data_IF_884413171844
#
_entry.id   IF_884413171844
#
_cell.length_a   1.000
_cell.length_b   1.000
_cell.length_c   1.000
_cell.angle_alpha   90.00
_cell.angle_beta   90.00
_cell.angle_gamma   90.00
#
_symmetry.space_group_name_H-M   'P 1'
#
loop_
_entity.id
_entity.type
_entity.pdbx_description
1 polymer ?
#
# COMPACT_ATOMS: atom_id res chain seq x y z
N UNK A 1 16.53 19.97 25.68
CA UNK A 1 17.36 20.11 24.03
C UNK A 1 16.41 18.71 23.28
N UNK A 2 15.40 19.11 23.14
CA UNK A 2 13.92 18.08 22.91
C UNK A 2 14.16 17.75 21.06
N UNK A 3 14.18 17.16 20.23
CA UNK A 3 13.50 16.96 19.57
C UNK A 3 14.27 16.66 17.88
N UNK A 4 15.87 15.58 17.90
CA UNK A 4 16.27 15.46 16.88
C UNK A 4 16.39 14.33 16.43
N UNK A 5 14.94 13.61 16.29
CA UNK A 5 14.55 12.15 15.77
C UNK A 5 13.24 12.32 14.73
N UNK A 6 13.20 13.40 13.99
CA UNK A 6 12.19 13.72 13.12
C UNK A 6 11.57 12.16 12.43
N UNK A 7 10.44 12.16 12.41
CA UNK A 7 9.54 10.99 11.66
C UNK A 7 10.28 10.91 10.16
N UNK A 8 11.05 9.70 9.56
CA UNK A 8 11.57 9.70 8.85
C UNK A 8 10.43 7.66 8.03
N UNK A 9 9.49 8.51 6.99
CA UNK A 9 8.67 7.25 6.66
C UNK A 9 8.59 6.66 5.30
N UNK A 10 8.36 5.45 5.38
CA UNK A 10 7.98 4.82 3.69
C UNK A 10 6.74 4.38 4.01
N UNK A 11 6.08 5.64 3.43
CA UNK A 11 4.27 5.39 3.78
C UNK A 11 4.08 4.24 1.93
N UNK A 12 2.97 3.65 2.38
CA UNK A 12 2.61 2.56 1.40
C UNK A 12 1.33 2.44 1.27
N UNK A 13 0.87 2.96 0.06
CA UNK A 13 -1.06 2.38 -0.03
C UNK A 13 -0.78 1.61 -1.43
N UNK A 14 -2.01 0.36 -0.83
CA UNK A 14 -2.65 -0.26 -2.37
C UNK A 14 -3.76 0.17 -2.80
N UNK A 15 -4.13 0.51 -3.62
CA UNK A 15 -5.19 1.39 -4.28
C UNK A 15 -5.47 0.34 -5.24
N UNK A 16 -6.82 0.39 -4.98
CA UNK A 16 -8.47 -0.26 -5.80
C UNK A 16 -8.43 0.18 -7.75
N UNK A 17 -7.81 0.07 -8.40
CA UNK A 17 -7.91 0.77 -9.86
C UNK A 17 -9.19 -0.22 -10.50
N UNK A 18 -9.40 -1.73 -10.44
CA UNK A 18 -10.54 -2.09 -10.96
C UNK A 18 -10.11 -3.78 -10.23
N UNK A 19 -11.20 -4.50 -10.53
CA UNK A 19 -11.13 -6.16 -9.89
C UNK A 19 -9.83 -6.85 -10.14
N UNK A 20 -9.40 -6.78 -11.59
CA UNK A 20 -8.32 -7.24 -11.68
C UNK A 20 -6.53 -6.47 -11.65
N UNK A 21 -7.08 -5.53 -11.61
CA UNK A 21 -5.69 -4.29 -11.28
C UNK A 21 -5.67 -3.27 -9.99
N UNK A 22 -4.78 -3.24 -8.95
CA UNK A 22 -4.71 -2.59 -8.06
C UNK A 22 -3.29 -1.75 -7.94
N UNK A 23 -3.15 -0.92 -7.82
CA UNK A 23 -1.65 -0.54 -7.41
C UNK A 23 -0.99 -0.44 -6.50
N UNK A 24 0.14 -0.15 -6.38
CA UNK A 24 1.28 0.09 -4.64
C UNK A 24 1.64 1.65 -5.39
N UNK A 25 1.46 2.53 -4.61
CA UNK A 25 1.71 3.45 -4.13
C UNK A 25 2.67 4.01 -3.04
N UNK A 26 4.47 4.25 -3.47
CA UNK A 26 5.44 4.66 -2.15
C UNK A 26 5.55 5.81 -2.06
N UNK A 27 5.47 6.56 -0.73
CA UNK A 27 5.99 7.87 -0.52
C UNK A 27 6.98 7.69 0.53
N UNK A 28 8.04 8.09 0.11
CA UNK A 28 8.95 8.55 2.13
C UNK A 28 8.82 10.24 1.57
N UNK A 29 8.54 10.11 3.24
CA UNK A 29 7.70 11.65 3.62
C UNK A 29 8.75 11.74 5.28
N UNK A 30 8.84 12.77 5.45
CA UNK A 30 9.82 13.63 6.60
C UNK A 30 8.98 14.63 7.66
N UNK A 31 8.99 14.39 9.13
CA UNK A 31 8.47 14.85 10.00
C UNK A 31 6.59 15.43 9.98
N UNK A 32 6.25 16.81 10.09
CA UNK A 32 4.98 16.39 9.44
C UNK A 32 4.52 16.08 8.21
N UNK A 33 5.18 16.30 7.48
CA UNK A 33 4.91 15.63 5.97
C UNK A 33 4.62 14.15 5.71
N UNK A 34 5.50 13.55 6.57
CA UNK A 34 5.04 12.15 6.83
C UNK A 34 3.75 11.49 7.56
N UNK A 35 3.09 12.40 8.76
CA UNK A 35 1.99 12.09 9.03
C UNK A 35 0.89 12.39 7.50
N UNK A 36 0.94 13.42 6.83
CA UNK A 36 0.19 13.79 5.94
C UNK A 36 0.03 12.74 5.25
N UNK A 37 1.01 12.31 4.55
CA UNK A 37 1.34 10.63 4.13
C UNK A 37 0.61 9.83 4.56
N UNK A 38 0.60 9.48 5.74
CA UNK A 38 -0.15 8.33 5.82
C UNK A 38 -1.79 8.78 6.19
N UNK A 39 -1.99 9.89 6.95
CA UNK A 39 -3.17 10.37 6.20
C UNK A 39 -3.60 10.18 5.18
N UNK A 40 -3.47 10.58 3.97
CA UNK A 40 -3.59 10.93 2.83
C UNK A 40 -3.66 9.58 2.34
N UNK A 41 -3.19 8.75 2.46
CA UNK A 41 -3.19 7.20 1.94
C UNK A 41 -4.36 5.98 2.77
N UNK A 42 -4.22 6.66 4.49
CA UNK A 42 -5.37 5.83 4.78
C UNK A 42 -7.00 6.18 4.69
N UNK A 43 -6.85 7.65 4.18
CA UNK A 43 -8.49 8.41 3.87
C UNK A 43 -8.68 8.24 2.67
N UNK A 44 -7.84 8.06 1.76
CA UNK A 44 -7.87 8.09 0.12
C UNK A 44 -8.97 7.16 -0.02
N UNK A 45 -10.18 7.07 -0.89
CA UNK A 45 -11.33 6.51 -1.22
C UNK A 45 -10.75 5.33 -1.93
N UNK A 46 -9.79 5.22 -2.66
CA UNK A 46 -9.39 3.98 -3.26
C UNK A 46 -8.54 3.29 -2.70
N UNK A 47 -7.97 3.46 -1.45
CA UNK A 47 -6.95 2.63 -0.74
C UNK A 47 -7.82 1.62 -0.11
N UNK A 48 -7.13 0.46 -0.32
CA UNK A 48 -7.66 -0.99 0.25
C UNK A 48 -6.83 -1.22 1.23
N UNK A 49 -5.23 -0.89 1.18
CA UNK A 49 -4.19 -1.55 2.85
C UNK A 49 -3.92 -0.01 2.80
N UNK A 50 -3.23 0.34 3.60
CA UNK A 50 -1.92 1.18 3.55
C UNK A 50 -0.70 1.00 4.83
N UNK A 51 0.18 0.95 4.72
CA UNK A 51 1.27 0.65 5.71
C UNK A 51 2.17 2.17 5.63
N UNK A 52 2.72 2.13 6.67
CA UNK A 52 3.81 2.70 7.66
C UNK A 52 5.44 1.76 7.55
N UNK A 53 6.45 2.10 6.99
CA UNK A 53 7.60 1.51 7.25
C UNK A 53 8.81 2.44 8.01
N UNK A 54 9.69 2.27 9.13
CA UNK A 54 10.96 2.86 8.81
C UNK A 54 11.70 2.89 7.50
N UNK A 55 12.90 3.34 7.86
CA UNK A 55 14.19 3.64 6.61
C UNK A 55 14.91 2.15 6.96
N UNK A 56 14.69 1.04 7.71
CA UNK A 56 14.92 0.02 7.98
C UNK A 56 14.15 -1.27 7.05
N UNK A 57 12.82 -0.76 6.50
CA UNK A 57 11.91 -1.58 6.22
C UNK A 57 11.09 -2.49 7.59
N UNK A 58 10.94 -1.97 8.45
CA UNK A 58 10.70 -2.24 9.61
C UNK A 58 9.00 -1.98 9.66
N UNK A 59 8.38 -2.48 9.72
CA UNK A 59 6.54 -2.32 9.81
C UNK A 59 6.21 -1.39 11.03
N UNK A 60 6.01 -0.02 10.94
CA UNK A 60 5.77 0.38 11.93
C UNK A 60 4.39 0.08 12.47
N UNK A 61 3.22 0.85 11.24
CA UNK A 61 1.95 1.09 11.23
C UNK A 61 1.26 0.17 10.17
N UNK A 62 0.04 -0.09 10.21
CA UNK A 62 -0.71 -0.84 8.57
C UNK A 62 -2.78 -0.80 9.23
N UNK A 63 -3.11 -0.53 7.92
CA UNK A 63 -4.25 -0.91 8.64
C UNK A 63 -5.21 -0.92 6.98
N UNK A 64 -6.58 -1.10 7.31
CA UNK A 64 -7.45 -1.19 5.42
C UNK A 64 -7.81 0.24 5.70
N UNK A 65 -8.51 0.93 4.43
CA UNK A 65 -8.63 1.76 3.61
C UNK A 65 -9.92 2.06 3.67
N UNK A 66 -10.64 2.70 2.61
CA UNK A 66 -12.00 3.02 2.64
C UNK A 66 -11.96 1.74 1.30
N UNK A 67 -11.53 1.47 0.18
CA UNK A 67 -11.89 0.30 -0.28
C UNK A 67 -12.01 -0.99 -0.21
N UNK A 68 -11.49 -1.55 0.87
CA UNK A 68 -11.33 -2.53 1.82
C UNK A 68 -12.49 -3.30 1.54
N UNK A 69 -13.67 -2.39 1.62
CA UNK A 69 -14.76 -3.52 1.21
C UNK A 69 -15.16 -3.76 0.07
N UNK A 70 -14.90 -2.95 -1.01
CA UNK A 70 -15.09 -3.55 -2.56
C UNK A 70 -14.53 -4.76 -2.96
N UNK A 71 -13.71 -5.27 -1.97
CA UNK A 71 -12.89 -6.56 -2.71
C UNK A 71 -12.96 -7.68 -2.10
N UNK A 72 -13.41 -7.48 -0.92
CA UNK A 72 -14.41 -8.77 -0.25
C UNK A 72 -13.34 -9.53 1.39
N UNK A 73 -13.56 -9.81 2.30
CA UNK A 73 -12.60 -9.47 3.53
C UNK A 73 -11.82 -10.82 3.05
N UNK A 74 -11.95 -11.80 2.44
CA UNK A 74 -10.42 -12.72 1.96
C UNK A 74 -9.76 -12.36 1.38
N UNK A 75 -10.00 -11.51 0.32
CA UNK A 75 -8.96 -10.51 -0.52
C UNK A 75 -7.63 -9.76 0.40
N UNK A 76 -9.23 -9.17 1.54
CA UNK A 76 -7.89 -8.12 2.00
C UNK A 76 -6.93 -8.64 2.99
N UNK A 77 -7.46 -9.53 3.95
CA UNK A 77 -7.06 -10.89 5.06
C UNK A 77 -5.58 -11.06 3.92
N UNK A 78 -5.80 -11.46 3.06
CA UNK A 78 -4.81 -12.28 1.89
C UNK A 78 -3.34 -10.91 1.71
N UNK A 79 -4.15 -9.97 1.20
CA UNK A 79 -3.61 -9.13 1.29
C UNK A 79 -2.61 -8.53 2.82
N UNK A 80 -3.36 -8.64 3.44
CA UNK A 80 -2.71 -7.97 5.14
C UNK A 80 -1.52 -9.26 5.67
N UNK A 81 -1.01 -10.26 5.02
CA UNK A 81 -0.70 -11.20 5.31
C UNK A 81 0.13 -11.09 4.25
N UNK A 82 0.07 -10.76 3.29
CA UNK A 82 1.33 -10.66 1.95
C UNK A 82 1.82 -9.26 1.67
N UNK A 83 1.84 -8.26 2.16
CA UNK A 83 1.88 -6.69 1.86
C UNK A 83 3.57 -6.79 1.90
N UNK A 84 3.90 -7.30 3.19
CA UNK A 84 5.20 -7.31 3.98
C UNK A 84 6.02 -8.40 3.04
N UNK A 85 6.04 -9.40 2.25
CA UNK A 85 6.56 -10.30 1.09
C UNK A 85 6.43 -10.06 -0.04
N UNK A 86 5.02 -9.31 -0.50
CA UNK A 86 4.69 -8.96 -1.75
C UNK A 86 6.05 -8.48 -2.68
N UNK A 87 6.29 -8.85 -3.76
CA UNK A 87 7.37 -8.56 -4.53
C UNK A 87 7.36 -6.88 -4.94
N UNK A 88 6.57 -6.68 -5.71
CA UNK A 88 5.84 -5.15 -5.99
C UNK A 88 6.12 -3.66 -4.73
N UNK A 89 5.91 -4.44 -3.23
CA UNK A 89 6.16 -3.49 -2.30
C UNK A 89 7.41 -3.41 -1.70
N UNK A 90 8.34 -4.63 -1.58
CA UNK A 90 9.81 -4.52 -1.67
C UNK A 90 10.39 -4.32 -2.68
N UNK A 91 10.59 -4.04 -3.96
CA UNK A 91 10.56 -2.97 -4.48
C UNK A 91 10.74 -1.76 -4.75
N UNK A 92 9.64 -1.15 -4.53
CA UNK A 92 8.99 0.15 -3.69
C UNK A 92 9.83 0.59 -2.86
N UNK A 93 9.61 -0.08 -1.60
CA UNK A 93 10.27 0.04 -0.54
C UNK A 93 11.92 0.16 -0.91
N UNK A 94 12.54 -0.69 -1.65
CA UNK A 94 14.54 -0.35 -2.25
C UNK A 94 14.13 0.69 -2.47
N UNK A 95 13.68 0.95 -3.42
CA UNK A 95 13.86 2.51 -4.65
C UNK A 95 13.61 4.06 -3.59
N UNK A 96 13.08 3.94 -2.51
CA UNK A 96 12.44 4.76 -1.74
C UNK A 96 13.52 5.04 -0.70
N UNK A 97 14.37 3.66 -0.15
CA UNK A 97 15.48 3.39 0.77
C UNK A 97 16.52 4.33 -0.70
N UNK A 98 16.57 3.77 -1.36
CA UNK A 98 17.60 4.27 -2.19
C UNK A 98 18.00 5.39 -2.91
N UNK A 99 16.33 6.63 -2.19
CA UNK A 99 16.29 7.73 -2.40
C UNK A 99 16.19 7.78 -4.21
N UNK A 100 15.80 7.48 -5.06
CA UNK A 100 15.76 7.15 -6.44
C UNK A 100 14.91 8.22 -7.01
N UNK A 101 13.86 7.74 -6.26
CA UNK A 101 12.46 8.61 -6.11
C UNK A 101 11.89 8.99 -4.72
N UNK A 102 11.50 10.14 -4.39
CA UNK A 102 10.62 10.39 -2.89
C UNK A 102 8.54 9.79 -3.34
N UNK A 103 8.49 9.40 -4.41
CA UNK A 103 7.39 8.93 -4.66
C UNK A 103 7.30 7.71 -6.27
N UNK A 104 6.27 6.65 -5.72
CA UNK A 104 6.61 5.35 -6.92
C UNK A 104 4.87 5.07 -6.90
N UNK A 105 5.09 4.67 -8.15
CA UNK A 105 3.64 4.08 -8.45
C UNK A 105 3.58 2.77 -9.13
N UNK A 106 3.26 1.37 -8.79
CA UNK A 106 3.68 0.72 -9.37
C UNK A 106 2.39 -0.77 -9.55
N UNK A 107 1.79 -1.47 -10.62
CA UNK A 107 0.47 -2.39 -10.56
C UNK A 107 1.27 -3.36 -9.92
N UNK A 108 0.27 -3.67 -8.26
CA UNK A 108 0.90 -4.73 -7.49
C UNK A 108 0.68 -6.40 -8.44
N UNK A 109 1.88 -6.69 -8.33
CA UNK A 109 1.93 -8.06 -8.81
C UNK A 109 1.35 -8.96 -7.91
N UNK A 110 -0.07 -9.84 -7.75
CA UNK A 110 0.06 -10.77 -6.84
C UNK A 110 -1.05 -11.75 -7.50
N UNK A 111 -1.05 -13.08 -6.95
CA UNK A 111 -2.41 -13.94 -7.44
C UNK A 111 -3.49 -13.90 -6.62
N UNK A 112 -3.87 -13.28 -5.73
CA UNK A 112 -5.21 -13.06 -4.78
C UNK A 112 -6.26 -12.81 -5.76
N UNK A 113 -6.20 -11.93 -6.83
CA UNK A 113 -6.64 -11.39 -7.73
C UNK A 113 -7.89 -12.08 -7.37
N UNK A 114 -9.35 -11.71 -7.23
CA UNK A 114 -11.06 -11.69 -7.35
C UNK A 114 -10.72 -12.92 -9.13
N UNK A 115 -11.70 -14.29 -8.83
CA UNK A 115 -11.80 -15.07 -9.97
C UNK A 115 -12.90 -14.12 -10.51
N UNK A 116 -12.68 -13.89 -11.94
CA UNK A 116 -13.70 -13.31 -13.14
C UNK A 116 -14.69 -14.05 -12.97
N UNK A 117 -16.09 -13.41 -12.47
CA UNK A 117 -17.74 -14.47 -12.61
C UNK A 117 -17.34 -15.14 -14.19
N UNK A 118 -17.62 -16.42 -14.53
CA UNK A 118 -18.13 -16.98 -15.54
C UNK A 118 -18.57 -16.18 -16.91
N UNK A 119 -18.91 -15.45 -17.57
CA UNK A 119 -19.33 -15.28 -18.84
C UNK A 119 -20.93 -15.83 -18.54
N UNK A 120 -21.86 -14.79 -18.61
CA UNK A 120 -23.13 -15.44 -18.47
C UNK A 120 -22.90 -16.93 -19.69
N UNK A 121 -24.30 -17.88 -19.02
CA UNK A 121 -24.44 -18.59 -20.44
C UNK A 121 -25.68 -18.61 -21.02
N UNK A 122 -25.71 -18.30 -22.57
CA UNK A 122 -26.55 -17.48 -23.60
C UNK A 122 -27.16 -19.33 -23.15
N UNK A 123 -28.13 -18.70 -22.43
CA UNK A 123 -29.42 -20.02 -22.85
C UNK A 123 -30.47 -19.73 -23.45
#
# INVERSE_FOLDING_TARGET
MFGLFGKDWNVVAVMFERSDLYRVNGQRAKGKAATKAKDGARLHERTIMWAVFDQKGALLESGEGPASMQIGAKVVQQLQRELRTNRTVLDIMKALETKESANLSKPLVWTGYPRKAPPPRDD
#
